data_IF_372789553921
#
_entry.id   IF_372789553921
#
_cell.length_a   1.000
_cell.length_b   1.000
_cell.length_c   1.000
_cell.angle_alpha   90.00
_cell.angle_beta   90.00
_cell.angle_gamma   90.00
#
_symmetry.space_group_name_H-M   'P 1'
#
loop_
_entity.id
_entity.type
_entity.pdbx_description
1 polymer ?
#
# COMPACT_ATOMS: atom_id res chain seq x y z
N UNK A 1 -34.20 -32.76 15.43
CA UNK A 1 -33.56 -31.72 14.08
C UNK A 1 -33.74 -30.46 13.72
N UNK A 2 -33.56 -29.21 15.03
CA UNK A 2 -33.19 -27.79 15.38
C UNK A 2 -32.11 -27.25 15.63
N UNK A 3 -31.31 -28.22 15.59
CA UNK A 3 -29.50 -27.89 16.32
C UNK A 3 -28.58 -27.55 15.39
N UNK A 4 -29.21 -27.92 13.85
CA UNK A 4 -28.32 -27.43 12.82
C UNK A 4 -28.60 -26.27 11.99
N UNK A 5 -29.68 -25.82 12.02
CA UNK A 5 -29.94 -24.66 11.29
C UNK A 5 -29.46 -22.89 11.64
N UNK A 6 -28.75 -23.38 13.44
CA UNK A 6 -28.13 -22.11 13.97
C UNK A 6 -26.77 -21.87 13.49
N UNK A 7 -26.32 -23.08 12.91
CA UNK A 7 -24.94 -23.15 12.66
C UNK A 7 -24.96 -22.97 11.07
N UNK A 8 -25.67 -22.96 10.27
CA UNK A 8 -25.71 -22.12 9.01
C UNK A 8 -25.87 -20.69 9.28
N UNK A 9 -26.54 -20.00 10.03
CA UNK A 9 -26.75 -18.69 10.23
C UNK A 9 -25.69 -18.01 10.83
N UNK A 10 -24.42 -18.96 11.74
CA UNK A 10 -22.86 -18.14 11.93
C UNK A 10 -22.10 -18.31 10.94
N UNK A 11 -22.21 -19.16 9.29
CA UNK A 11 -21.47 -18.83 8.33
C UNK A 11 -22.07 -17.46 7.53
N UNK A 12 -22.80 -16.69 7.41
CA UNK A 12 -22.43 -15.23 7.13
C UNK A 12 -22.68 -14.19 7.53
N UNK A 13 -21.69 -14.28 8.96
CA UNK A 13 -20.20 -13.53 9.47
C UNK A 13 -19.41 -13.63 8.47
N UNK A 14 -19.07 -14.16 7.96
CA UNK A 14 -17.70 -13.51 7.48
C UNK A 14 -17.54 -11.99 7.20
N UNK A 15 -17.58 -11.42 8.19
CA UNK A 15 -16.76 -9.84 8.42
C UNK A 15 -15.35 -9.97 7.01
N UNK A 16 -15.71 -9.17 6.03
CA UNK A 16 -14.49 -9.49 4.80
C UNK A 16 -13.50 -9.10 5.54
N UNK A 17 -12.91 -10.34 5.98
CA UNK A 17 -11.82 -10.47 6.45
C UNK A 17 -10.57 -10.14 6.16
N UNK A 18 -10.20 -9.04 6.22
CA UNK A 18 -9.20 -7.53 5.34
C UNK A 18 -8.11 -8.43 6.75
N UNK A 19 -7.25 -9.14 5.27
CA UNK A 19 -5.83 -9.49 5.79
C UNK A 19 -5.49 -8.86 6.96
N UNK A 20 -5.16 -9.19 7.90
CA UNK A 20 -4.14 -8.47 8.79
C UNK A 20 -2.84 -7.84 8.17
N UNK A 21 -2.42 -6.77 8.35
CA UNK A 21 -0.80 -6.80 8.73
C UNK A 21 -0.37 -7.05 9.23
N UNK A 22 0.89 -7.88 8.75
CA UNK A 22 2.02 -9.09 9.64
C UNK A 22 2.93 -7.90 9.93
N UNK A 23 3.78 -8.09 11.07
CA UNK A 23 5.26 -7.85 11.25
C UNK A 23 5.81 -8.71 10.48
N UNK A 24 6.46 -8.24 9.15
CA UNK A 24 7.61 -8.11 8.51
C UNK A 24 8.60 -7.95 9.18
N UNK A 25 9.83 -8.82 8.77
CA UNK A 25 11.34 -8.84 8.83
C UNK A 25 11.49 -7.42 10.20
N UNK A 26 11.91 -7.53 10.97
CA UNK A 26 12.54 -6.29 11.65
C UNK A 26 13.82 -5.23 11.14
N UNK A 27 13.79 -5.32 9.71
CA UNK A 27 14.80 -4.43 8.95
C UNK A 27 13.59 -3.27 8.49
N UNK A 28 12.13 -3.72 8.51
CA UNK A 28 11.11 -3.00 7.94
C UNK A 28 9.94 -1.82 8.95
N UNK A 29 10.55 -2.57 10.08
CA UNK A 29 9.66 -2.17 11.30
C UNK A 29 8.35 -2.11 11.47
N UNK A 30 7.81 -1.91 12.50
CA UNK A 30 6.33 -2.03 13.00
C UNK A 30 5.56 -1.10 13.05
N UNK A 31 6.12 -0.17 12.63
CA UNK A 31 4.52 1.30 12.66
C UNK A 31 3.90 1.12 11.94
N UNK A 32 4.68 0.59 10.33
CA UNK A 32 4.02 0.38 9.09
C UNK A 32 3.32 -0.70 9.06
N UNK A 33 1.62 -0.64 8.71
CA UNK A 33 1.00 -2.07 8.03
C UNK A 33 1.31 -2.69 7.02
N UNK A 34 2.71 -3.48 6.88
CA UNK A 34 3.19 -4.05 5.67
C UNK A 34 1.97 -5.30 5.25
N UNK A 35 2.07 -5.17 4.08
CA UNK A 35 1.35 -6.47 3.55
C UNK A 35 2.04 -8.14 3.29
N UNK A 36 1.62 -8.44 3.28
CA UNK A 36 2.51 -9.93 3.29
C UNK A 36 3.13 -10.12 1.91
N UNK A 37 2.15 -10.36 1.16
CA UNK A 37 3.11 -10.44 -0.46
C UNK A 37 2.25 -9.21 -1.11
N UNK A 38 2.05 -9.02 -2.39
CA UNK A 38 1.81 -8.11 -3.41
C UNK A 38 0.21 -8.77 -4.11
N UNK A 39 0.06 -9.82 -3.77
CA UNK A 39 -0.98 -10.47 -3.86
C UNK A 39 -2.20 -9.81 -2.75
N UNK A 40 -1.71 -10.05 -2.06
CA UNK A 40 -2.36 -9.75 -0.39
C UNK A 40 -2.63 -8.23 -0.46
N UNK A 41 -1.30 -7.34 -1.07
CA UNK A 41 -1.63 -6.33 -1.07
C UNK A 41 -2.48 -5.20 -2.16
N UNK A 42 -2.62 -6.33 -3.55
CA UNK A 42 -3.81 -5.80 -4.53
C UNK A 42 -4.85 -6.27 -4.31
N UNK A 43 -4.96 -7.30 -3.37
CA UNK A 43 -6.65 -7.58 -3.20
C UNK A 43 -7.02 -6.79 -2.04
N UNK A 44 -6.57 -6.49 -1.19
CA UNK A 44 -6.65 -4.69 -0.15
C UNK A 44 -7.27 -3.73 -0.80
N UNK A 45 -6.15 -3.55 -1.91
CA UNK A 45 -6.22 -2.20 -2.39
C UNK A 45 -7.18 -1.79 -3.41
N UNK A 46 -7.86 -2.86 -4.07
CA UNK A 46 -8.69 -3.41 -4.61
C UNK A 46 -10.11 -2.93 -3.77
N UNK A 47 -10.17 -3.40 -2.55
CA UNK A 47 -11.39 -3.59 -1.54
C UNK A 47 -11.89 -2.21 -1.37
N UNK A 48 -10.91 -1.38 -1.15
CA UNK A 48 -10.53 -0.57 -0.02
C UNK A 48 -10.66 1.31 -1.30
N UNK A 49 -10.64 0.65 -2.55
CA UNK A 49 -9.52 1.36 -3.65
C UNK A 49 -8.51 2.43 -3.28
N UNK A 50 -7.83 1.48 -2.44
CA UNK A 50 -6.74 2.93 -2.16
C UNK A 50 -5.20 2.34 -3.22
N UNK A 51 -4.37 2.91 -3.43
CA UNK A 51 -3.16 3.12 -4.27
C UNK A 51 -2.48 2.33 -3.20
N UNK A 52 -1.53 1.17 -3.55
CA UNK A 52 -0.64 0.30 -3.43
C UNK A 52 1.02 0.93 -3.68
N UNK A 53 1.82 1.05 -2.72
CA UNK A 53 2.74 1.36 -2.69
C UNK A 53 3.99 0.16 -2.50
N UNK A 54 4.91 -0.07 -3.58
CA UNK A 54 5.68 -0.87 -3.16
C UNK A 54 7.40 -0.46 -3.53
N UNK A 55 7.50 -1.23 -2.59
CA UNK A 55 9.54 -1.24 -1.96
C UNK A 55 9.86 -2.32 -2.87
N UNK A 56 11.15 -1.86 -3.76
CA UNK A 56 11.89 -2.93 -3.75
C UNK A 56 13.40 -3.01 -3.07
N UNK A 57 13.69 -4.16 -2.88
CA UNK A 57 14.75 -4.08 -2.53
C UNK A 57 16.09 -5.36 -2.54
N UNK A 58 17.26 -5.35 -2.36
CA UNK A 58 17.89 -6.62 -2.17
C UNK A 58 18.54 -6.46 -0.82
N UNK A 59 19.11 -7.56 -0.54
CA UNK A 59 20.38 -7.88 0.32
C UNK A 59 21.60 -7.76 -0.01
N UNK A 60 22.40 -6.57 1.01
CA UNK A 60 23.78 -6.33 0.60
C UNK A 60 24.04 -5.19 -0.42
N UNK A 61 22.40 -4.43 -0.67
CA UNK A 61 22.51 -3.16 -0.84
C UNK A 61 22.81 -2.16 -0.25
N UNK A 62 23.96 -0.61 -0.09
CA UNK A 62 23.98 -0.20 0.40
C UNK A 62 23.16 1.18 0.70
N UNK A 63 22.36 1.47 -0.40
CA UNK A 63 21.33 2.23 -0.39
C UNK A 63 20.16 2.19 0.14
N UNK A 64 19.58 0.38 0.42
CA UNK A 64 18.50 -0.22 1.24
C UNK A 64 18.86 -0.25 2.44
N UNK A 65 19.98 -0.50 3.16
CA UNK A 65 20.24 -0.33 4.53
C UNK A 65 20.24 1.07 4.75
N UNK A 66 20.06 1.66 4.15
CA UNK A 66 20.18 3.51 4.52
C UNK A 66 18.73 3.94 4.48
N UNK A 67 18.27 3.28 3.62
CA UNK A 67 16.98 3.95 3.46
C UNK A 67 15.81 3.44 4.05
N UNK A 68 15.89 2.16 4.36
CA UNK A 68 14.49 0.99 5.44
C UNK A 68 14.73 2.01 6.44
N UNK A 69 15.11 2.13 7.16
CA UNK A 69 15.06 2.36 8.61
C UNK A 69 14.71 3.71 8.71
N UNK A 70 15.06 4.58 7.67
CA UNK A 70 14.31 5.67 7.46
C UNK A 70 12.52 5.80 7.15
N UNK A 71 12.47 5.63 5.84
CA UNK A 71 11.08 4.62 6.22
C UNK A 71 10.35 4.27 7.38
N UNK A 72 10.68 3.07 7.72
CA UNK A 72 10.26 2.35 8.82
C UNK A 72 10.02 3.28 10.25
N UNK A 73 11.06 4.12 10.59
CA UNK A 73 10.77 5.63 11.67
C UNK A 73 10.28 6.43 11.27
N UNK A 74 9.90 6.51 10.24
CA UNK A 74 9.22 7.70 9.74
C UNK A 74 7.20 8.09 9.97
N UNK A 75 7.14 8.33 11.16
CA UNK A 75 5.49 8.62 11.54
C UNK A 75 5.03 9.24 10.03
N UNK A 76 5.07 10.01 9.48
CA UNK A 76 4.41 10.80 8.13
C UNK A 76 4.16 9.57 7.09
N UNK A 77 5.33 8.71 7.16
CA UNK A 77 5.65 7.41 6.31
C UNK A 77 4.34 6.62 6.89
N UNK A 78 4.13 6.13 8.08
CA UNK A 78 3.28 5.45 8.56
C UNK A 78 1.94 5.66 8.53
N UNK A 79 1.44 6.79 9.13
CA UNK A 79 0.30 7.56 9.04
C UNK A 79 -0.05 7.60 7.63
N UNK A 80 0.61 7.82 6.33
CA UNK A 80 0.02 7.85 5.30
C UNK A 80 -0.21 6.48 4.83
N UNK A 81 0.57 5.44 4.91
CA UNK A 81 0.57 4.31 4.87
C UNK A 81 -1.30 3.81 5.10
N UNK A 82 -1.38 3.93 6.63
CA UNK A 82 -2.17 3.49 7.58
C UNK A 82 -3.39 4.22 6.84
N UNK A 83 -3.66 5.10 6.60
CA UNK A 83 -4.53 6.18 6.13
C UNK A 83 -4.82 5.75 4.53
N UNK A 84 -4.25 5.62 3.47
CA UNK A 84 -4.25 6.19 2.66
C UNK A 84 -3.63 5.10 1.55
N UNK A 85 -2.75 4.33 2.10
CA UNK A 85 -2.36 3.16 1.04
C UNK A 85 -2.72 1.47 1.48
N UNK A 86 -2.67 0.67 0.43
CA UNK A 86 -1.74 -0.46 0.56
C UNK A 86 -0.18 -0.29 0.33
N UNK A 87 0.80 -1.33 1.31
CA UNK A 87 2.20 -1.06 1.27
C UNK A 87 2.52 -2.08 1.17
N UNK A 88 3.48 -2.58 0.49
CA UNK A 88 4.40 -4.35 0.33
C UNK A 88 5.72 -3.64 0.19
N UNK A 89 6.83 -4.71 0.32
CA UNK A 89 8.11 -4.80 0.93
C UNK A 89 8.36 -6.22 -0.57
N UNK A 90 9.27 -6.19 -1.55
CA UNK A 90 9.58 -7.16 -2.33
C UNK A 90 11.33 -7.51 -2.63
N UNK A 91 11.82 -8.69 -2.60
CA UNK A 91 13.19 -8.35 -2.83
C UNK A 91 13.06 -8.72 -4.50
N UNK A 92 13.85 -8.37 -4.93
CA UNK A 92 14.19 -7.67 -6.45
C UNK A 92 14.73 -9.65 -7.14
N UNK A 93 14.72 -10.35 -6.03
CA UNK A 93 15.25 -11.52 -6.81
C UNK A 93 13.69 -12.46 -6.88
N UNK A 94 12.49 -11.89 -6.76
CA UNK A 94 11.38 -12.57 -6.64
C UNK A 94 11.07 -12.89 -7.96
N UNK A 95 10.12 -13.42 -8.97
CA UNK A 95 9.55 -12.92 -10.12
C UNK A 95 8.12 -12.65 -10.51
N UNK A 96 7.88 -12.13 -9.40
CA UNK A 96 6.77 -10.99 -9.57
C UNK A 96 7.40 -9.68 -9.63
N UNK A 97 8.43 -9.72 -9.41
CA UNK A 97 9.33 -8.45 -9.40
C UNK A 97 9.91 -7.98 -11.00
N UNK A 98 9.62 -8.96 -11.66
CA UNK A 98 10.09 -8.80 -13.14
C UNK A 98 9.05 -7.62 -13.52
N UNK A 99 8.03 -7.45 -13.08
CA UNK A 99 6.96 -6.37 -13.65
C UNK A 99 7.08 -4.94 -13.93
N UNK A 100 8.45 -4.64 -12.83
CA UNK A 100 8.65 -3.54 -12.31
C UNK A 100 9.99 -3.09 -12.45
N UNK A 101 10.34 -2.72 -13.66
CA UNK A 101 11.77 -2.58 -14.71
C UNK A 101 11.36 -1.68 -15.72
N UNK A 102 10.42 -0.52 -15.00
CA UNK A 102 10.32 0.95 -16.09
C UNK A 102 11.60 1.54 -16.76
N UNK A 103 12.82 1.81 -15.57
CA UNK A 103 13.68 2.19 -15.89
C UNK A 103 15.18 1.48 -15.32
N UNK A 104 14.98 0.27 -15.07
CA UNK A 104 15.93 -0.75 -14.94
C UNK A 104 16.10 -1.85 -13.41
N UNK A 105 16.91 -2.15 -13.43
CA UNK A 105 17.60 -3.19 -12.53
C UNK A 105 17.92 -2.52 -11.10
N UNK A 106 18.01 -1.79 -10.65
CA UNK A 106 18.57 -0.84 -9.69
C UNK A 106 17.83 -1.29 -8.40
N UNK A 107 18.56 -1.40 -7.17
CA UNK A 107 17.98 -1.16 -5.36
C UNK A 107 18.35 0.05 -4.53
N UNK A 108 17.87 0.43 -3.82
CA UNK A 108 16.08 0.29 -3.90
C UNK A 108 14.88 0.90 -4.63
N UNK A 109 13.86 0.91 -5.27
CA UNK A 109 13.11 1.41 -6.06
C UNK A 109 11.64 1.37 -5.21
N UNK A 110 10.37 2.34 -5.51
CA UNK A 110 9.55 2.65 -4.92
C UNK A 110 8.46 2.98 -6.21
N UNK A 111 7.73 1.89 -6.05
CA UNK A 111 6.67 2.21 -7.52
C UNK A 111 5.14 2.43 -6.56
N UNK A 112 4.11 3.54 -6.79
CA UNK A 112 2.89 3.60 -6.70
C UNK A 112 2.01 2.76 -7.78
N UNK A 113 1.37 2.34 -7.23
CA UNK A 113 -0.02 1.58 -8.42
C UNK A 113 -1.36 1.74 -8.16
N UNK A 114 -1.98 2.42 -9.40
CA UNK A 114 -3.29 2.31 -8.85
C UNK A 114 -3.85 1.38 -8.34
N UNK A 115 -5.16 1.50 -7.68
CA UNK A 115 -6.04 0.90 -7.01
C UNK A 115 -6.37 -0.83 -7.82
N UNK A 116 -6.69 -0.57 -8.98
CA UNK A 116 -6.35 -1.91 -10.00
C UNK A 116 -5.62 -2.66 -10.28
N UNK A 117 -4.20 -2.35 -9.58
CA UNK A 117 -2.69 -2.81 -9.24
C UNK A 117 -1.50 -2.36 -10.64
N UNK A 118 -1.95 -1.54 -11.46
CA UNK A 118 -1.17 -1.10 -12.30
C UNK A 118 -0.09 -0.05 -12.15
N UNK A 119 0.95 0.15 -12.42
CA UNK A 119 1.97 0.60 -12.13
C UNK A 119 1.63 2.23 -12.60
N UNK A 120 1.81 3.18 -11.81
CA UNK A 120 1.41 4.46 -12.82
C UNK A 120 2.48 5.58 -12.59
N UNK A 121 3.36 5.29 -13.90
CA UNK A 121 4.11 5.55 -14.18
C UNK A 121 4.65 7.00 -13.97
N UNK A 122 2.86 8.09 -13.75
CA UNK A 122 3.36 9.49 -13.30
C UNK A 122 3.48 9.87 -12.16
N UNK A 123 3.93 8.61 -10.94
CA UNK A 123 4.50 9.38 -9.86
C UNK A 123 5.78 8.53 -9.81
N UNK A 124 7.18 9.32 -9.99
CA UNK A 124 8.50 9.05 -9.75
C UNK A 124 9.19 10.27 -8.85
N UNK A 125 10.23 9.99 -8.13
CA UNK A 125 10.56 11.06 -7.65
C UNK A 125 11.32 12.49 -8.68
N UNK A 126 10.37 13.52 -8.73
CA UNK A 126 10.75 14.83 -9.35
C UNK A 126 11.35 15.44 -7.72
N UNK A 127 11.70 15.18 -6.86
CA UNK A 127 11.77 15.97 -5.67
C UNK A 127 13.60 16.20 -5.25
N UNK A 128 14.01 15.23 -5.55
CA UNK A 128 15.30 14.86 -5.62
C UNK A 128 15.68 13.80 -6.45
N UNK A 129 15.43 14.21 -7.52
CA UNK A 129 15.81 13.15 -9.11
C UNK A 129 16.56 12.48 -9.18
N UNK A 130 17.56 11.72 -9.39
CA UNK A 130 18.57 10.85 -10.10
C UNK A 130 18.39 10.78 -11.46
N UNK A 131 19.37 11.24 -12.40
CA UNK A 131 18.91 11.59 -13.97
C UNK A 131 18.64 10.40 -14.48
N UNK A 132 19.41 9.04 -13.98
CA UNK A 132 19.22 8.01 -14.55
C UNK A 132 17.72 6.42 -13.51
N UNK A 133 17.41 7.16 -12.39
CA UNK A 133 17.21 6.36 -11.28
C UNK A 133 15.74 7.26 -11.31
N UNK A 134 14.76 7.54 -12.12
CA UNK A 134 13.55 8.03 -12.27
C UNK A 134 12.81 7.46 -10.20
N UNK A 135 12.47 6.52 -9.91
CA UNK A 135 11.60 5.56 -9.13
C UNK A 135 12.86 5.52 -7.50
N UNK A 136 14.30 6.04 -7.70
CA UNK A 136 15.13 6.04 -6.43
C UNK A 136 15.10 7.30 -5.78
N UNK A 137 15.08 6.58 -4.66
CA UNK A 137 14.29 7.92 -3.40
C UNK A 137 15.64 8.24 -2.25
N UNK A 138 16.80 9.25 -2.15
CA UNK A 138 17.45 9.35 -1.77
C UNK A 138 17.17 9.57 -0.05
N UNK A 139 15.94 10.17 0.46
CA UNK A 139 15.53 10.35 1.24
C UNK A 139 14.36 10.21 1.76
N UNK A 140 13.48 10.41 2.79
CA UNK A 140 11.50 10.20 3.21
C UNK A 140 11.40 11.21 2.54
N UNK A 141 11.90 12.54 2.52
CA UNK A 141 11.27 13.50 1.79
C UNK A 141 10.85 13.51 0.89
N UNK A 142 11.32 13.15 -0.33
CA UNK A 142 10.85 12.61 -1.64
C UNK A 142 9.53 11.78 -1.52
N UNK A 143 9.87 10.88 -0.97
CA UNK A 143 8.88 9.74 -0.94
C UNK A 143 7.39 10.46 -0.48
N UNK A 144 7.67 11.06 0.64
CA UNK A 144 6.59 11.66 1.37
C UNK A 144 5.87 12.74 0.62
N UNK A 145 6.43 13.24 -0.42
CA UNK A 145 5.84 14.25 -1.66
C UNK A 145 5.54 13.67 -2.15
N UNK A 146 5.77 12.47 -3.22
CA UNK A 146 5.36 11.64 -3.77
C UNK A 146 3.95 10.90 -3.50
N UNK A 147 4.03 10.32 -2.41
CA UNK A 147 2.93 9.70 -1.88
C UNK A 147 1.91 11.08 -1.23
N UNK A 148 1.98 12.13 -1.72
CA UNK A 148 0.67 13.40 -0.92
C UNK A 148 -0.02 13.59 -2.81
N UNK A 149 1.40 13.27 -3.68
CA UNK A 149 0.64 13.85 -5.15
C UNK A 149 0.02 12.47 -5.52
N UNK A 150 -0.23 11.57 -5.36
CA UNK A 150 -0.49 9.96 -5.17
C UNK A 150 -2.56 9.79 -4.56
N UNK A 151 -1.86 10.41 -3.23
CA UNK A 151 -3.42 10.57 -3.08
C UNK A 151 -4.16 11.49 -3.22
N UNK A 152 -3.64 12.72 -3.96
CA UNK A 152 -4.44 13.50 -4.62
C UNK A 152 -5.42 13.64 -5.71
N UNK A 153 -4.08 12.29 -6.76
CA UNK A 153 -4.41 11.96 -7.70
C UNK A 153 -5.80 10.33 -7.39
N UNK A 154 -5.44 10.06 -6.38
CA UNK A 154 -6.60 8.86 -5.80
C UNK A 154 -7.28 9.01 -4.96
N UNK A 155 -8.63 9.87 -4.32
CA UNK A 155 -8.83 10.37 -3.11
C UNK A 155 -9.82 9.41 -2.99
N UNK A 156 -9.89 9.55 -1.56
CA UNK A 156 -10.84 8.38 -0.96
C UNK A 156 -12.21 8.12 -1.89
N UNK A 157 -12.60 7.36 -2.45
CA UNK A 157 -13.87 6.76 -2.74
C UNK A 157 -15.06 6.38 -1.45
N UNK A 158 -16.64 6.68 -2.24
CA UNK A 158 -17.12 6.29 -0.91
C UNK A 158 -17.77 4.95 -1.18
N UNK A 159 -16.81 4.17 -0.51
CA UNK A 159 -17.05 2.37 -0.53
C UNK A 159 -17.70 2.07 0.97
N UNK A 160 -18.06 1.25 0.73
CA UNK A 160 -19.29 0.77 2.00
C UNK A 160 -17.91 0.51 3.36
N UNK A 161 -16.96 -0.09 3.42
CA UNK A 161 -15.80 -0.23 4.07
C UNK A 161 -15.30 1.06 4.74
N UNK A 162 -15.45 1.40 4.23
CA UNK A 162 -14.86 3.26 5.21
C UNK A 162 -15.83 4.10 4.91
N UNK A 163 -16.21 5.03 5.53
CA UNK A 163 -16.46 6.48 5.34
C UNK A 163 -15.78 7.74 4.51
N UNK A 164 -16.39 8.17 3.40
CA UNK A 164 -15.57 9.05 2.81
C UNK A 164 -15.25 10.28 3.38
N UNK A 165 -14.46 11.07 3.12
CA UNK A 165 -13.86 12.71 4.20
C UNK A 165 -15.00 13.35 3.79
N UNK A 166 -15.95 13.32 2.58
CA UNK A 166 -16.94 13.91 2.25
C UNK A 166 -18.68 13.82 2.79
N UNK A 167 -18.92 12.34 3.65
CA UNK A 167 -19.89 12.36 3.83
C UNK A 167 -19.92 12.09 5.44
N UNK A 168 -18.74 12.29 5.77
CA UNK A 168 -18.50 12.45 7.33
C UNK A 168 -18.66 12.76 8.65
N UNK A 169 -20.37 13.25 8.14
CA UNK A 169 -21.45 13.33 9.39
C UNK A 169 -22.70 12.54 9.19
N UNK A 170 -22.73 12.15 8.00
CA UNK A 170 -24.00 11.48 8.09
C UNK A 170 -24.34 9.93 7.56
N UNK A 171 -24.62 9.25 7.83
CA UNK A 171 -24.47 7.79 7.64
C UNK A 171 -25.96 7.32 6.59
N UNK A 172 -25.58 8.54 5.64
CA UNK A 172 -26.50 8.86 4.55
C UNK A 172 -25.94 7.72 3.06
N UNK A 173 -25.06 6.70 3.10
CA UNK A 173 -24.49 6.46 1.81
C UNK A 173 -25.56 6.14 1.04
N UNK A 174 -25.73 6.17 -0.11
CA UNK A 174 -27.81 5.65 -0.82
C UNK A 174 -27.55 4.51 -0.80
N UNK A 175 -26.59 3.42 -1.05
CA UNK A 175 -26.51 1.79 -1.09
C UNK A 175 -27.22 1.65 0.46
N UNK A 176 -27.23 2.40 1.46
CA UNK A 176 -27.52 1.92 2.84
C UNK A 176 -29.05 2.12 3.23
N UNK A 177 -30.08 3.14 2.43
CA UNK A 177 -31.07 3.34 2.30
C UNK A 177 -32.08 2.29 1.30
N UNK A 178 -32.47 1.51 2.14
CA UNK A 178 -33.51 0.25 1.79
C UNK A 178 -34.67 0.91 0.92
#
# INVERSE_FOLDING_TARGET
MIVELLALATRFLADAVIPQPVSCDSKFGNKIPWRKSLSDALEYAKLDFRPVMVIIWMDGCPSCTELMPQVANSNEIAKLISEEFSAVTLNEHRDDVKKFSLDGGYTPRIYFLSPKGNVDARFYNKWDPEPEFKFYYPSVKGIVKSMKEVVDAYPDRCMATRPCKIHHTRNDHPLLRE
#
